data_IF_432055207390
#
_entry.id   IF_432055207390
#
_cell.length_a   1.000
_cell.length_b   1.000
_cell.length_c   1.000
_cell.angle_alpha   90.00
_cell.angle_beta   90.00
_cell.angle_gamma   90.00
#
_symmetry.space_group_name_H-M   'P 1'
#
loop_
_entity.id
_entity.type
_entity.pdbx_description
1 polymer ?
#
# COMPACT_ATOMS: atom_id res chain seq x y z
N UNK A 1 -13.78 0.99 15.71
CA UNK A 1 -13.81 2.02 15.07
C UNK A 1 -13.33 3.16 15.23
N UNK A 2 -12.23 3.25 16.43
CA UNK A 2 -11.30 4.74 16.88
C UNK A 2 -10.21 4.60 16.04
N UNK A 3 -9.38 2.85 15.88
CA UNK A 3 -8.33 3.28 14.75
C UNK A 3 -9.13 3.42 13.25
N UNK A 4 -9.93 3.51 13.25
CA UNK A 4 -10.73 3.46 11.49
C UNK A 4 -10.51 4.95 10.94
N UNK A 5 -11.11 5.80 12.30
CA UNK A 5 -10.93 7.11 11.92
C UNK A 5 -9.86 8.00 12.24
N UNK A 6 -8.67 7.44 12.60
CA UNK A 6 -7.40 7.54 12.87
C UNK A 6 -6.47 7.28 11.87
N UNK A 7 -6.94 6.18 11.06
CA UNK A 7 -5.88 5.89 9.57
C UNK A 7 -6.76 6.44 8.43
N UNK A 8 -8.16 6.75 8.77
CA UNK A 8 -8.60 7.83 7.89
C UNK A 8 -7.88 9.38 7.64
N UNK A 9 -7.72 9.80 8.98
CA UNK A 9 -7.02 10.89 9.44
C UNK A 9 -5.71 10.97 8.83
N UNK A 10 -4.56 9.69 8.48
CA UNK A 10 -3.49 9.58 8.43
C UNK A 10 -3.83 9.71 6.78
N UNK A 11 -4.23 9.00 6.27
CA UNK A 11 -4.89 8.97 4.57
C UNK A 11 -5.22 10.50 4.68
N UNK A 12 -6.08 11.18 5.06
CA UNK A 12 -6.37 12.17 4.84
C UNK A 12 -5.04 13.93 5.02
N UNK A 13 -4.60 13.46 5.69
CA UNK A 13 -3.21 14.26 6.63
C UNK A 13 -2.02 13.86 5.20
N UNK A 14 -1.88 12.92 4.66
CA UNK A 14 -0.67 12.41 3.50
C UNK A 14 -1.23 12.83 2.67
N UNK A 15 -2.50 12.97 2.09
CA UNK A 15 -3.34 13.19 0.84
C UNK A 15 -3.25 14.91 0.70
N UNK A 16 -2.89 15.51 1.68
CA UNK A 16 -2.65 17.37 1.92
C UNK A 16 -1.50 17.27 1.39
N UNK A 17 -0.63 16.56 2.01
CA UNK A 17 0.82 16.40 1.57
C UNK A 17 1.27 16.40 0.42
N UNK A 18 -0.09 15.68 -0.65
CA UNK A 18 0.27 14.98 -1.96
C UNK A 18 0.63 13.55 -2.17
N UNK A 19 1.10 13.09 -1.02
CA UNK A 19 1.39 11.40 -1.29
C UNK A 19 0.10 10.35 -1.22
N UNK A 20 0.25 9.51 -1.95
CA UNK A 20 -0.53 8.62 -2.32
C UNK A 20 -0.33 7.29 -1.18
N UNK A 21 -1.48 6.96 -0.99
CA UNK A 21 -1.75 5.67 0.65
C UNK A 21 -2.29 4.46 0.30
N UNK A 22 -2.27 3.36 1.17
CA UNK A 22 -2.61 2.32 0.86
C UNK A 22 -2.74 1.59 2.54
N UNK A 23 -4.08 0.64 1.85
CA UNK A 23 -4.24 -0.17 3.53
C UNK A 23 -4.87 -1.35 3.38
N UNK A 24 -4.56 -2.15 4.34
CA UNK A 24 -5.14 -3.00 4.65
C UNK A 24 -6.34 -3.92 5.41
N UNK A 25 -7.18 -3.69 4.85
CA UNK A 25 -8.62 -4.26 5.28
C UNK A 25 -9.37 -5.92 5.69
N UNK A 26 -8.41 -6.83 5.44
CA UNK A 26 -8.44 -7.90 6.06
C UNK A 26 -8.87 -8.23 7.18
N UNK A 27 -8.74 -7.04 8.56
CA UNK A 27 -8.97 -7.42 9.83
C UNK A 27 -10.18 -6.72 10.15
N UNK A 28 -11.52 -5.84 9.22
CA UNK A 28 -12.64 -5.45 9.42
C UNK A 28 -13.42 -6.70 9.32
N UNK A 29 -14.25 -6.41 9.99
CA UNK A 29 -15.41 -7.38 10.09
C UNK A 29 -16.30 -7.24 8.78
N UNK A 30 -16.91 -8.41 8.21
CA UNK A 30 -17.46 -8.41 7.01
C UNK A 30 -18.95 -8.09 7.36
N UNK A 31 -19.78 -7.90 5.96
CA UNK A 31 -21.13 -7.23 6.09
C UNK A 31 -22.24 -8.16 6.91
N UNK A 32 -22.39 -7.77 7.83
CA UNK A 32 -23.53 -9.01 8.74
C UNK A 32 -22.80 -9.85 9.93
N UNK A 33 -21.36 -9.42 10.21
CA UNK A 33 -20.82 -9.96 11.15
C UNK A 33 -21.37 -9.07 12.15
N UNK A 34 -21.91 -9.70 13.44
CA UNK A 34 -22.32 -9.47 14.80
C UNK A 34 -21.34 -8.34 15.95
N UNK A 35 -21.65 -6.95 15.91
CA UNK A 35 -21.06 -6.57 16.93
C UNK A 35 -22.13 -6.36 18.16
N UNK A 36 -21.23 -6.80 19.21
CA UNK A 36 -21.24 -6.99 20.41
C UNK A 36 -22.75 -6.01 20.68
N UNK A 37 -23.48 -6.17 21.32
CA UNK A 37 -25.00 -5.63 21.79
C UNK A 37 -25.20 -4.15 20.66
N UNK A 38 -24.57 -4.03 19.71
CA UNK A 38 -24.91 -2.99 18.23
C UNK A 38 -25.61 -3.71 17.12
N UNK A 39 -25.88 -4.38 16.81
CA UNK A 39 -26.44 -5.19 15.24
C UNK A 39 -25.42 -6.15 14.66
N UNK A 40 -25.37 -5.66 13.61
CA UNK A 40 -24.52 -5.92 12.50
C UNK A 40 -23.55 -5.21 11.96
N UNK A 41 -22.24 -5.37 11.44
CA UNK A 41 -21.37 -4.61 10.61
C UNK A 41 -21.18 -4.30 9.87
N UNK A 42 -21.33 -2.96 8.90
CA UNK A 42 -21.86 -2.69 7.62
C UNK A 42 -21.04 -3.42 6.30
N UNK A 43 -19.88 -3.97 6.68
CA UNK A 43 -18.98 -4.81 6.01
C UNK A 43 -17.93 -3.97 5.61
N UNK A 44 -16.75 -4.38 5.08
CA UNK A 44 -15.19 -4.06 4.73
C UNK A 44 -15.43 -2.81 3.58
N UNK A 45 -15.97 -3.22 2.52
CA UNK A 45 -16.47 -2.44 1.53
C UNK A 45 -16.84 -1.07 1.46
N UNK A 46 -18.09 -1.26 2.89
CA UNK A 46 -18.74 -0.42 2.98
C UNK A 46 -17.84 0.85 3.81
N UNK A 47 -16.93 0.77 4.33
CA UNK A 47 -16.03 1.68 5.52
C UNK A 47 -14.92 2.11 4.33
N UNK A 48 -14.44 1.06 3.22
CA UNK A 48 -13.48 2.05 2.11
C UNK A 48 -13.95 3.29 1.59
N UNK A 49 -15.86 3.57 1.13
CA UNK A 49 -15.88 4.54 1.16
C UNK A 49 -15.86 6.11 2.01
N UNK A 50 -15.52 5.57 3.10
CA UNK A 50 -14.86 6.60 3.62
C UNK A 50 -13.32 7.31 3.48
N UNK A 51 -12.55 6.74 2.85
CA UNK A 51 -11.22 6.71 2.45
C UNK A 51 -10.85 7.11 0.72
N UNK A 52 -12.06 6.27 0.05
CA UNK A 52 -12.44 7.26 -1.38
C UNK A 52 -13.12 8.83 -1.17
N UNK A 53 -13.98 9.00 -0.08
CA UNK A 53 -14.53 9.93 -0.27
C UNK A 53 -13.44 10.83 0.20
N UNK A 54 -12.44 11.03 1.34
CA UNK A 54 -11.36 11.45 2.29
C UNK A 54 -10.28 11.55 1.05
N UNK A 55 -9.72 11.30 -0.15
CA UNK A 55 -8.99 11.04 -0.76
C UNK A 55 -9.26 12.04 -2.26
N UNK A 56 -10.68 11.92 -2.56
CA UNK A 56 -11.41 13.09 -3.19
C UNK A 56 -11.43 14.42 -3.06
N UNK A 57 -11.79 14.65 -1.69
CA UNK A 57 -12.08 15.80 -1.19
C UNK A 57 -10.51 16.68 -0.67
N UNK A 58 -9.68 15.82 -0.19
CA UNK A 58 -8.34 16.33 0.49
C UNK A 58 -7.51 15.74 -0.58
N UNK A 59 -7.31 16.71 -1.38
CA UNK A 59 -6.18 16.73 -2.41
C UNK A 59 -5.09 18.10 -2.33
N UNK A 60 -3.75 17.84 -2.70
CA UNK A 60 -2.62 19.05 -3.07
C UNK A 60 -3.32 19.90 -4.04
N UNK A 61 -4.82 20.75 -3.64
CA UNK A 61 -4.70 21.44 -4.43
C UNK A 61 -5.40 21.11 -6.12
N UNK A 62 -5.72 21.41 -6.83
CA UNK A 62 -5.57 20.88 -8.18
C UNK A 62 -3.88 20.28 -8.90
N UNK A 63 -3.12 20.50 -8.36
CA UNK A 63 -1.87 19.76 -8.53
C UNK A 63 -1.91 18.51 -8.25
N UNK A 64 -2.31 17.93 -7.21
CA UNK A 64 -2.10 16.30 -7.52
C UNK A 64 -3.21 15.92 -6.45
N UNK A 65 -4.16 14.85 -7.17
CA UNK A 65 -5.17 14.17 -6.51
C UNK A 65 -4.69 13.34 -5.38
N UNK A 66 -5.35 12.87 -4.31
CA UNK A 66 -5.26 11.94 -3.06
C UNK A 66 -5.48 10.56 -4.27
N UNK A 67 -4.69 9.71 -3.61
CA UNK A 67 -5.30 8.13 -4.09
C UNK A 67 -4.90 7.24 -2.87
N UNK A 68 -5.89 6.09 -2.98
CA UNK A 68 -5.65 5.50 -1.54
C UNK A 68 -6.26 4.23 -2.24
N UNK A 69 -5.45 3.05 -1.75
CA UNK A 69 -5.41 1.65 -2.31
C UNK A 69 -5.80 0.86 -1.56
N UNK A 70 -7.11 -0.40 -1.34
CA UNK A 70 -7.34 -0.75 -0.43
C UNK A 70 -6.47 -2.08 -0.67
N UNK A 71 -6.32 -2.97 0.31
CA UNK A 71 -5.96 -4.07 0.17
C UNK A 71 -6.59 -5.25 0.84
N UNK A 72 -7.68 -6.72 0.24
CA UNK A 72 -8.49 -7.31 0.59
C UNK A 72 -7.79 -8.57 0.10
N UNK A 73 -8.17 -9.51 1.15
CA UNK A 73 -7.70 -10.85 1.28
C UNK A 73 -8.82 -11.66 0.29
N UNK A 74 -7.90 -12.57 0.15
CA UNK A 74 -9.13 -13.31 -1.39
C UNK A 74 -10.42 -14.44 -0.82
N UNK A 75 -9.66 -14.42 0.77
CA UNK A 75 -10.60 -15.43 1.27
C UNK A 75 -11.68 -14.72 2.49
N UNK A 76 -11.42 -13.83 2.48
CA UNK A 76 -12.74 -12.41 2.61
C UNK A 76 -13.99 -12.49 2.17
N UNK A 77 -14.83 -12.73 3.30
CA UNK A 77 -16.34 -13.08 3.39
C UNK A 77 -16.58 -11.88 2.28
N UNK A 78 -16.15 -10.24 2.29
CA UNK A 78 -16.85 -9.36 1.46
C UNK A 78 -15.83 -9.12 -0.05
N UNK A 79 -15.37 -10.43 -0.47
CA UNK A 79 -14.37 -10.24 -1.63
C UNK A 79 -15.52 -9.95 -2.79
N UNK A 80 -16.19 -10.52 -2.96
CA UNK A 80 -17.06 -10.72 -3.77
C UNK A 80 -17.69 -8.91 -4.24
N UNK A 81 -18.46 -8.45 -3.43
CA UNK A 81 -18.38 -7.27 -3.09
C UNK A 81 -17.39 -6.24 -3.35
N UNK A 82 -16.17 -6.71 -2.74
CA UNK A 82 -15.21 -6.13 -3.21
C UNK A 82 -14.09 -6.10 -4.68
N UNK A 83 -14.92 -7.34 -5.22
CA UNK A 83 -14.67 -7.18 -6.61
C UNK A 83 -15.32 -6.44 -7.85
N UNK A 84 -16.60 -6.27 -6.99
CA UNK A 84 -17.47 -5.31 -7.96
C UNK A 84 -17.14 -3.73 -7.86
N UNK A 85 -15.96 -2.97 -7.43
CA UNK A 85 -15.55 -1.93 -6.81
C UNK A 85 -15.47 -1.08 -8.62
N UNK A 86 -15.96 -0.03 -8.94
CA UNK A 86 -15.26 0.50 -10.37
C UNK A 86 -16.61 -0.27 -11.07
N UNK A 87 -17.71 -0.74 -11.04
CA UNK A 87 -18.81 -1.33 -11.92
C UNK A 87 -19.78 -0.12 -11.43
N UNK A 88 -20.58 -0.88 -13.01
CA UNK A 88 -21.82 0.80 -13.03
C UNK A 88 -22.15 0.72 -11.64
N UNK A 89 -23.30 1.37 -10.93
CA UNK A 89 -23.90 1.45 -10.13
C UNK A 89 -23.26 1.03 -8.76
N UNK A 90 -22.00 0.92 -8.63
CA UNK A 90 -21.26 0.76 -7.80
C UNK A 90 -21.23 1.80 -6.69
N UNK A 91 -21.17 2.20 -5.15
CA UNK A 91 -21.09 3.51 -4.79
C UNK A 91 -19.31 3.91 -4.69
N UNK A 92 -18.64 2.72 -5.02
CA UNK A 92 -16.73 3.57 -4.92
C UNK A 92 -16.62 2.82 -6.57
N UNK A 93 -16.03 4.34 -7.34
CA UNK A 93 -15.61 4.27 -8.33
C UNK A 93 -13.96 4.47 -8.63
N UNK A 94 -13.79 4.98 -7.85
CA UNK A 94 -12.49 5.92 -8.22
C UNK A 94 -11.00 5.17 -7.56
N UNK A 95 -11.93 4.12 -6.87
CA UNK A 95 -10.49 3.22 -5.46
C UNK A 95 -10.04 2.40 -6.74
N UNK A 96 -8.35 2.36 -6.77
CA UNK A 96 -8.07 1.14 -7.20
C UNK A 96 -7.54 0.25 -6.30
N UNK A 97 -7.69 -1.68 -6.30
CA UNK A 97 -8.09 -1.86 -5.44
C UNK A 97 -6.64 -2.97 -5.63
N UNK A 98 -6.71 -3.98 -4.63
CA UNK A 98 -5.77 -5.20 -4.83
C UNK A 98 -6.00 -6.85 -3.65
N UNK A 99 -5.70 -7.70 -4.07
CA UNK A 99 -6.16 -8.52 -3.33
C UNK A 99 -4.92 -9.39 -2.72
N UNK A 100 -5.00 -9.89 -1.57
CA UNK A 100 -4.00 -10.75 -1.25
C UNK A 100 -4.30 -12.15 -1.19
N UNK A 101 -3.29 -12.98 -1.60
CA UNK A 101 -3.41 -14.09 -2.26
C UNK A 101 -2.30 -15.59 -1.34
N UNK A 102 -2.76 -16.15 -0.48
CA UNK A 102 -2.38 -17.32 0.35
C UNK A 102 -1.96 -18.62 -1.07
N UNK A 103 -0.48 -18.91 -0.43
CA UNK A 103 -0.04 -20.41 -1.10
C UNK A 103 -1.02 -21.47 -1.24
N UNK A 104 -1.89 -21.69 0.10
CA UNK A 104 -2.62 -22.22 0.71
C UNK A 104 -3.97 -22.45 -0.47
N UNK A 105 -4.77 -21.18 -0.22
CA UNK A 105 -5.31 -21.08 -1.02
C UNK A 105 -5.58 -21.50 -2.24
N UNK A 106 -4.36 -20.88 -2.92
CA UNK A 106 -4.60 -20.90 -4.14
C UNK A 106 -4.02 -22.67 -4.71
N UNK A 107 -3.43 -23.32 -3.87
CA UNK A 107 -3.06 -24.73 -3.63
C UNK A 107 -4.91 -25.74 -3.93
N UNK A 108 -5.83 -25.11 -2.98
CA UNK A 108 -7.28 -25.22 -2.83
C UNK A 108 -8.25 -25.02 -3.97
N UNK A 109 -7.80 -24.58 -4.64
CA UNK A 109 -8.31 -23.39 -5.69
C UNK A 109 -7.68 -24.54 -7.03
N UNK A 110 -6.58 -24.91 -7.11
CA UNK A 110 -6.21 -25.95 -8.09
C UNK A 110 -6.40 -27.27 -8.22
N UNK A 111 -7.07 -27.53 -6.63
CA UNK A 111 -7.34 -28.76 -6.23
C UNK A 111 -8.89 -29.21 -6.30
N UNK A 112 -9.18 -28.19 -6.84
CA UNK A 112 -10.81 -28.23 -7.49
C UNK A 112 -11.85 -27.26 -6.58
N UNK A 113 -11.57 -26.56 -5.64
CA UNK A 113 -12.76 -26.11 -5.11
C UNK A 113 -13.37 -25.14 -5.88
N UNK A 114 -14.88 -25.24 -5.95
CA UNK A 114 -15.49 -24.55 -6.56
C UNK A 114 -15.78 -23.18 -6.53
N UNK A 115 -16.23 -23.09 -4.94
CA UNK A 115 -15.98 -21.54 -4.53
C UNK A 115 -14.26 -20.28 -4.78
N UNK A 116 -13.49 -21.34 -4.24
CA UNK A 116 -12.35 -20.38 -4.99
C UNK A 116 -12.19 -20.21 -6.40
N UNK A 117 -12.24 -21.28 -7.45
CA UNK A 117 -11.97 -20.71 -8.49
C UNK A 117 -13.20 -19.71 -9.12
N UNK A 118 -14.48 -19.81 -8.69
CA UNK A 118 -15.13 -18.70 -9.18
C UNK A 118 -14.84 -17.63 -8.42
N UNK A 119 -14.35 -17.51 -7.26
CA UNK A 119 -13.75 -15.88 -7.23
C UNK A 119 -12.78 -15.64 -7.61
N UNK A 120 -11.48 -16.79 -8.43
CA UNK A 120 -10.25 -16.94 -9.01
C UNK A 120 -10.93 -16.05 -10.36
N UNK A 121 -12.00 -16.94 -10.79
CA UNK A 121 -12.39 -16.12 -12.16
C UNK A 121 -12.48 -14.99 -12.43
N UNK A 122 -13.08 -14.23 -10.93
CA UNK A 122 -14.11 -13.43 -10.63
C UNK A 122 -12.98 -12.07 -10.61
N UNK A 123 -11.44 -12.41 -10.20
CA UNK A 123 -10.16 -11.59 -10.07
C UNK A 123 -10.00 -11.78 -11.43
N UNK A 124 -9.80 -12.38 -12.05
CA UNK A 124 -9.30 -12.68 -13.30
C UNK A 124 -9.61 -11.94 -14.77
N UNK A 125 -11.10 -11.85 -14.15
CA UNK A 125 -11.91 -10.84 -15.29
C UNK A 125 -12.08 -9.74 -14.88
N UNK A 126 -12.20 -9.19 -13.62
CA UNK A 126 -11.87 -7.82 -13.72
C UNK A 126 -10.31 -7.30 -14.15
N UNK A 127 -9.27 -7.73 -13.61
CA UNK A 127 -7.84 -7.52 -14.52
C UNK A 127 -8.36 -7.00 -15.66
N UNK A 128 -8.90 -7.98 -16.42
CA UNK A 128 -8.77 -8.23 -18.38
C UNK A 128 -9.67 -7.07 -18.59
N UNK A 129 -10.56 -6.30 -17.68
CA UNK A 129 -11.54 -5.18 -18.06
C UNK A 129 -11.05 -4.18 -17.50
N UNK A 130 -10.37 -4.36 -16.59
CA UNK A 130 -10.39 -2.55 -15.83
C UNK A 130 -8.26 -2.66 -15.79
N UNK A 131 -7.58 -3.47 -15.43
CA UNK A 131 -6.69 -3.71 -14.91
C UNK A 131 -6.17 -3.59 -13.26
N UNK A 132 -7.47 -4.29 -12.73
CA UNK A 132 -7.65 -4.16 -11.30
C UNK A 132 -8.57 -5.28 -10.99
N UNK A 133 -8.31 -6.21 -9.64
CA UNK A 133 -7.13 -5.86 -8.48
C UNK A 133 -5.98 -6.00 -9.47
N UNK A 134 -4.90 -5.16 -8.40
CA UNK A 134 -3.54 -6.05 -7.95
C UNK A 134 -3.56 -7.37 -7.57
N UNK A 135 -2.70 -8.45 -7.93
CA UNK A 135 -2.56 -9.43 -7.29
C UNK A 135 -1.37 -9.63 -6.35
N UNK A 136 -1.45 -9.56 -5.04
CA UNK A 136 -0.16 -10.09 -3.85
C UNK A 136 -0.43 -11.02 -3.36
N UNK A 137 0.70 -11.40 -3.86
CA UNK A 137 1.35 -13.30 -3.42
C UNK A 137 1.83 -12.78 -1.58
N UNK A 138 1.04 -13.04 -0.72
CA UNK A 138 1.75 -13.13 0.28
C UNK A 138 2.41 -14.09 0.90
N UNK A 139 2.56 -15.11 0.81
CA UNK A 139 3.37 -15.88 0.80
C UNK A 139 4.96 -15.55 0.63
N UNK A 140 4.98 -15.59 -0.58
CA UNK A 140 6.42 -15.17 -1.75
C UNK A 140 6.88 -13.87 -0.94
N UNK A 141 5.76 -13.00 -0.41
CA UNK A 141 6.44 -11.41 0.07
C UNK A 141 6.98 -11.97 1.51
N UNK A 142 6.57 -12.90 2.08
CA UNK A 142 7.10 -13.06 3.54
C UNK A 142 8.28 -14.21 3.36
N UNK A 143 8.08 -14.96 2.84
CA UNK A 143 9.02 -16.13 2.31
C UNK A 143 10.74 -15.46 2.06
N UNK A 144 10.07 -14.51 1.01
CA UNK A 144 11.27 -14.13 0.68
C UNK A 144 11.71 -12.50 1.28
N UNK A 145 11.06 -12.43 2.77
CA UNK A 145 11.30 -11.17 3.36
C UNK A 145 13.39 -11.37 3.75
N UNK A 146 13.48 -9.94 4.26
CA UNK A 146 15.16 -9.98 4.93
C UNK A 146 15.08 -10.49 6.30
N UNK A 147 16.45 -11.54 6.82
CA UNK A 147 16.43 -12.29 8.02
C UNK A 147 15.77 -11.14 8.93
N UNK A 148 15.88 -9.99 9.04
CA UNK A 148 15.97 -8.93 10.24
C UNK A 148 13.87 -8.98 10.94
N UNK A 149 13.28 -9.33 9.10
CA UNK A 149 11.57 -9.39 9.29
C UNK A 149 11.38 -10.84 10.07
N UNK A 150 11.76 -11.66 9.50
CA UNK A 150 11.87 -13.04 10.42
C UNK A 150 12.60 -12.81 11.82
N UNK A 151 13.11 -12.20 12.31
CA UNK A 151 13.74 -12.44 13.53
C UNK A 151 12.98 -11.80 14.33
N UNK A 152 12.44 -11.08 13.52
CA UNK A 152 11.56 -10.12 14.79
C UNK A 152 9.85 -10.23 13.99
N UNK A 153 9.16 -11.27 13.75
CA UNK A 153 8.27 -11.77 13.49
C UNK A 153 7.73 -10.89 12.70
N UNK A 154 8.43 -9.72 11.70
CA UNK A 154 7.49 -8.82 10.96
C UNK A 154 6.65 -9.73 9.72
N UNK A 155 5.41 -9.66 9.76
CA UNK A 155 4.26 -9.67 8.74
C UNK A 155 4.19 -8.92 7.60
N UNK A 156 3.95 -8.95 6.74
CA UNK A 156 3.43 -8.59 5.14
C UNK A 156 2.50 -8.53 4.84
N UNK A 157 1.48 -7.97 5.16
CA UNK A 157 0.16 -8.17 4.56
C UNK A 157 -0.32 -7.77 3.49
N UNK A 158 0.08 -6.65 3.26
CA UNK A 158 -0.27 -6.17 1.86
C UNK A 158 1.10 -5.11 1.28
N UNK A 159 0.73 -4.58 -0.21
CA UNK A 159 2.05 -3.59 -0.47
C UNK A 159 1.49 -2.20 -0.55
N UNK A 160 2.55 -1.32 -1.08
CA UNK A 160 1.92 0.24 -1.09
C UNK A 160 0.91 0.40 -2.12
N UNK A 161 0.84 1.67 -2.87
CA UNK A 161 -0.10 2.03 -3.62
C UNK A 161 0.28 1.12 -5.26
N UNK A 162 1.33 1.31 -5.16
CA UNK A 162 2.35 0.49 -6.64
C UNK A 162 2.24 -0.39 -6.61
N UNK A 163 2.32 -1.46 -5.49
CA UNK A 163 2.61 -2.83 -5.36
C UNK A 163 3.46 -3.16 -5.24
N UNK A 164 5.21 -2.74 -5.42
CA UNK A 164 6.42 -2.49 -5.25
C UNK A 164 6.86 -2.98 -4.14
N UNK A 165 6.44 -2.46 -2.66
CA UNK A 165 7.08 -2.77 -1.79
C UNK A 165 6.57 -3.53 -0.57
N UNK A 166 6.95 -3.93 -0.22
CA UNK A 166 6.89 -4.94 0.97
C UNK A 166 7.28 -5.27 2.42
N UNK A 167 7.07 -3.94 2.85
CA UNK A 167 7.07 -3.67 4.28
C UNK A 167 6.38 -4.02 5.35
N UNK A 168 6.70 -4.00 6.97
CA UNK A 168 5.65 -4.50 7.75
C UNK A 168 4.63 -3.45 8.32
N UNK A 169 4.08 -3.17 8.99
CA UNK A 169 2.93 -2.30 8.98
C UNK A 169 2.02 -2.99 10.65
N UNK A 170 1.65 -2.01 11.64
CA UNK A 170 1.23 -2.55 12.57
C UNK A 170 0.24 -1.33 13.27
N UNK A 171 0.05 -1.55 14.12
CA UNK A 171 -0.67 -0.34 15.38
C UNK A 171 0.16 0.64 15.33
N UNK A 172 1.52 1.05 15.58
CA UNK A 172 2.28 1.69 15.69
C UNK A 172 3.22 2.34 14.36
N UNK A 173 2.83 1.30 13.65
CA UNK A 173 3.82 1.83 12.36
C UNK A 173 2.83 2.06 10.81
N UNK A 174 2.88 2.90 10.20
CA UNK A 174 2.67 3.11 8.73
C UNK A 174 4.09 2.92 8.26
N UNK A 175 4.23 1.81 7.12
CA UNK A 175 5.55 2.19 6.17
C UNK A 175 5.75 3.38 5.50
N UNK A 176 6.71 3.56 4.93
CA UNK A 176 7.25 5.26 4.09
C UNK A 176 7.80 4.69 2.98
N UNK A 177 7.50 4.92 2.01
CA UNK A 177 8.00 4.72 0.81
C UNK A 177 9.39 5.95 0.45
N UNK A 178 10.91 5.43 0.98
CA UNK A 178 11.82 6.18 0.37
C UNK A 178 12.72 5.56 -0.78
N UNK A 179 12.44 6.02 -2.10
CA UNK A 179 13.20 4.68 -3.16
C UNK A 179 13.77 5.94 -4.30
N UNK A 180 14.73 5.02 -4.96
CA UNK A 180 14.72 5.90 -6.40
C UNK A 180 15.55 4.99 -7.48
N UNK A 181 15.81 5.04 -8.51
CA UNK A 181 16.23 3.41 -9.28
C UNK A 181 17.07 4.52 -9.91
N UNK A 182 18.35 3.42 -10.61
CA UNK A 182 19.46 3.80 -11.03
C UNK A 182 19.02 3.59 -13.21
N UNK A 183 19.46 4.63 -14.26
CA UNK A 183 18.94 4.06 -15.24
C UNK A 183 20.04 3.01 -15.83
N UNK A 184 19.55 1.71 -16.33
CA UNK A 184 20.25 1.03 -17.01
C UNK A 184 20.71 0.78 -18.02
N UNK A 185 19.99 2.23 -18.85
CA UNK A 185 20.47 2.17 -19.91
C UNK A 185 21.83 3.34 -20.24
N UNK A 186 22.16 3.80 -18.91
CA UNK A 186 23.41 4.29 -18.42
C UNK A 186 24.15 3.68 -17.76
N UNK A 187 23.91 2.31 -17.84
CA UNK A 187 25.29 1.25 -17.10
C UNK A 187 26.42 1.75 -17.04
N UNK A 188 27.04 1.77 -18.53
CA UNK A 188 28.75 1.94 -18.63
C UNK A 188 28.81 3.61 -18.20
N UNK A 189 27.73 3.91 -17.96
CA UNK A 189 28.59 5.86 -17.08
C UNK A 189 28.48 5.52 -15.83
N UNK A 190 27.84 4.50 -15.24
CA UNK A 190 27.74 4.70 -13.86
C UNK A 190 28.77 3.44 -13.06
N UNK A 191 28.34 2.44 -13.90
CA UNK A 191 29.05 0.65 -13.23
C UNK A 191 30.67 0.89 -12.43
N UNK A 192 31.83 1.98 -12.59
CA UNK A 192 32.62 1.96 -12.14
C UNK A 192 32.70 3.32 -11.49
N UNK A 193 31.61 4.08 -10.79
CA UNK A 193 31.61 5.48 -10.11
C UNK A 193 31.36 4.31 -8.90
N UNK A 194 30.89 5.74 -7.59
CA UNK A 194 30.54 5.30 -6.93
C UNK A 194 28.56 6.03 -6.88
N UNK A 195 28.50 5.91 -8.06
CA UNK A 195 26.91 6.08 -7.51
C UNK A 195 25.85 5.49 -7.25
N UNK A 196 26.19 4.23 -7.03
CA UNK A 196 25.16 3.13 -6.27
C UNK A 196 25.15 3.81 -4.74
N UNK A 197 26.66 3.78 -4.15
CA UNK A 197 26.88 4.71 -2.99
C UNK A 197 25.97 5.80 -2.41
N UNK A 198 26.58 6.67 -3.13
CA UNK A 198 25.61 8.01 -3.37
C UNK A 198 24.52 7.97 -3.65
N UNK A 199 24.05 7.11 -4.01
CA UNK A 199 22.23 7.12 -4.15
C UNK A 199 21.90 6.77 -2.91
N UNK A 200 22.49 5.63 -2.45
CA UNK A 200 22.22 5.30 -0.99
C UNK A 200 22.32 6.11 0.09
N UNK A 201 22.89 7.21 -0.02
CA UNK A 201 23.36 8.35 1.04
C UNK A 201 22.41 9.60 0.79
N UNK A 202 22.09 9.63 -0.40
CA UNK A 202 20.72 10.36 -0.37
C UNK A 202 19.96 9.77 -0.24
N UNK A 203 19.32 8.75 -0.46
CA UNK A 203 17.96 8.27 0.30
C UNK A 203 17.78 8.34 1.90
N UNK A 204 19.29 7.46 2.19
CA UNK A 204 19.42 8.44 3.58
C UNK A 204 19.27 9.60 4.25
N UNK A 205 19.98 10.21 3.72
CA UNK A 205 19.63 12.26 3.57
C UNK A 205 17.77 12.67 3.77
N UNK A 206 17.64 12.13 2.49
CA UNK A 206 15.82 12.44 2.22
C UNK A 206 15.11 11.83 3.72
N UNK A 207 15.55 10.48 4.36
CA UNK A 207 14.62 10.14 5.26
C UNK A 207 14.61 10.54 6.40
N UNK A 208 16.22 11.25 6.47
CA UNK A 208 16.57 12.00 7.83
C UNK A 208 15.29 13.42 8.15
N UNK A 209 15.48 14.06 6.76
CA UNK A 209 14.60 15.45 6.40
C UNK A 209 13.78 14.95 6.83
N UNK A 210 12.70 13.93 6.42
CA UNK A 210 12.00 13.65 6.60
C UNK A 210 11.67 13.28 8.28
N UNK A 211 12.56 12.95 9.15
CA UNK A 211 12.39 12.75 10.17
C UNK A 211 12.14 13.70 11.02
N UNK A 212 13.60 14.84 10.77
CA UNK A 212 14.05 15.68 11.47
C UNK A 212 12.87 16.86 11.24
N UNK A 213 11.78 16.78 10.14
CA UNK A 213 10.84 18.05 9.72
C UNK A 213 10.12 17.55 10.70
N UNK A 214 9.40 16.56 11.16
CA UNK A 214 8.50 15.92 11.86
C UNK A 214 8.68 16.25 13.58
N UNK A 215 10.06 16.09 13.72
CA UNK A 215 10.42 16.12 14.83
C UNK A 215 10.54 17.83 15.74
N UNK A 216 10.45 18.73 14.66
CA UNK A 216 10.02 20.44 14.69
C UNK A 216 8.67 20.24 14.75
N UNK A 217 7.74 19.77 13.98
CA UNK A 217 6.31 19.59 14.17
C UNK A 217 5.88 18.94 15.43
N UNK A 218 6.65 18.22 16.06
CA UNK A 218 6.34 17.33 17.33
C UNK A 218 6.80 18.54 18.59
N UNK A 219 7.14 19.50 18.32
CA UNK A 219 7.73 20.21 19.29
C UNK A 219 7.70 21.67 18.98
N UNK A 220 6.34 21.70 18.27
CA UNK A 220 6.03 23.08 17.70
C UNK A 220 4.90 23.72 18.79
N UNK A 221 4.86 24.91 19.03
CA UNK A 221 3.83 25.90 19.65
C UNK A 221 2.19 25.68 19.01
N UNK A 222 2.79 25.39 17.27
CA UNK A 222 1.71 26.01 16.38
C UNK A 222 0.74 24.58 16.85
N UNK A 223 -0.53 24.77 16.36
CA UNK A 223 -1.82 23.55 16.64
C UNK A 223 -2.11 22.80 15.57
N UNK A 224 -1.76 23.56 14.40
CA UNK A 224 -1.36 22.75 13.13
C UNK A 224 -0.35 21.75 12.64
N UNK A 225 1.13 22.28 13.56
CA UNK A 225 1.97 21.65 13.27
C UNK A 225 1.84 20.19 14.48
N UNK A 226 1.47 20.38 15.29
CA UNK A 226 1.39 19.19 16.11
C UNK A 226 0.31 18.15 15.88
N UNK A 227 -0.91 18.88 14.89
CA UNK A 227 -1.72 18.33 14.38
C UNK A 227 -1.03 17.58 13.11
N UNK A 228 -0.66 17.96 12.59
CA UNK A 228 0.10 17.41 11.15
C UNK A 228 1.21 16.04 11.90
N UNK A 229 2.29 16.33 13.06
CA UNK A 229 2.69 15.58 13.67
C UNK A 229 2.00 14.23 14.26
N UNK A 230 1.08 14.40 14.80
CA UNK A 230 -0.38 13.56 15.30
C UNK A 230 -0.71 12.42 14.13
N UNK A 231 -1.03 12.91 13.03
CA UNK A 231 -1.18 12.23 12.03
C UNK A 231 -0.48 11.48 11.29
N UNK A 232 0.92 12.00 11.36
CA UNK A 232 1.94 11.52 10.85
C UNK A 232 2.59 10.84 11.80
N UNK A 233 2.61 10.53 13.03
CA UNK A 233 2.96 9.54 13.90
C UNK A 233 3.60 8.26 13.55
N UNK A 234 2.89 7.51 12.83
CA UNK A 234 3.39 6.11 12.50
C UNK A 234 4.20 6.25 11.52
N UNK A 235 4.22 7.26 10.73
CA UNK A 235 4.94 6.80 9.67
C UNK A 235 6.53 7.56 10.01
N UNK A 236 6.38 8.51 10.86
CA UNK A 236 7.31 9.25 11.78
C UNK A 236 8.37 7.67 12.45
N UNK A 237 7.55 7.23 13.33
CA UNK A 237 7.90 5.91 13.74
C UNK A 237 8.60 4.79 13.05
N UNK A 238 7.77 4.86 12.06
CA UNK A 238 8.68 3.94 11.46
C UNK A 238 10.04 4.56 9.82
N UNK A 239 9.33 5.16 10.24
CA UNK A 239 11.17 6.03 9.34
C UNK A 239 12.45 6.00 10.38
N UNK A 240 12.23 6.26 11.69
CA UNK A 240 12.73 6.69 12.36
C UNK A 240 13.54 5.14 13.17
N UNK A 241 13.00 4.87 13.52
CA UNK A 241 13.12 2.97 13.42
C UNK A 241 13.75 1.96 12.67
N UNK A 242 13.64 2.34 11.37
CA UNK A 242 13.59 1.11 10.15
C UNK A 242 14.32 1.82 9.07
N UNK A 243 14.34 2.92 8.81
CA UNK A 243 15.21 3.53 7.58
C UNK A 243 14.98 2.69 6.59
N UNK A 244 14.38 2.05 6.51
CA UNK A 244 13.76 1.43 4.85
C UNK A 244 14.54 2.18 3.55
N UNK A 245 15.14 1.78 2.81
CA UNK A 245 15.27 2.29 1.69
C UNK A 245 15.21 1.27 0.55
N UNK A 246 14.96 1.71 -0.82
CA UNK A 246 14.67 0.92 -2.63
C UNK A 246 15.52 1.79 -3.00
N UNK A 247 16.78 1.13 -3.23
CA UNK A 247 17.15 1.35 -5.36
C UNK A 247 17.07 0.51 -5.95
N UNK A 248 16.32 0.47 -6.66
CA UNK A 248 15.73 -0.21 -8.09
C UNK A 248 16.92 0.00 -9.48
N UNK A 249 16.31 -0.45 -10.39
CA UNK A 249 17.00 -0.71 -11.86
C UNK A 249 16.05 -0.54 -12.66
N UNK A 250 15.86 0.63 -13.34
CA UNK A 250 14.94 1.04 -14.40
C UNK A 250 15.21 0.92 -16.05
N UNK A 251 14.51 0.61 -16.52
CA UNK A 251 14.83 0.63 -18.02
C UNK A 251 15.79 -0.64 -18.37
N UNK A 252 15.77 -1.68 -17.93
CA UNK A 252 16.17 -2.73 -18.11
C UNK A 252 15.74 -3.75 -19.48
N UNK A 253 13.95 -3.26 -19.84
CA UNK A 253 13.39 -3.86 -21.03
C UNK A 253 14.30 -3.20 -22.00
N UNK A 254 14.47 -2.59 -22.32
CA UNK A 254 15.17 -1.23 -23.17
C UNK A 254 16.42 -1.66 -23.63
N UNK A 255 17.19 -2.24 -22.65
CA UNK A 255 18.88 -2.37 -22.80
C UNK A 255 18.73 -3.85 -23.55
N UNK A 256 17.70 -4.46 -23.54
CA UNK A 256 18.08 -6.11 -24.14
C UNK A 256 18.02 -5.90 -25.39
N UNK A 257 18.98 -6.80 -26.48
CA UNK A 257 19.26 -6.25 -27.87
C UNK A 257 18.59 -7.27 -28.71
N UNK A 258 17.41 -7.77 -28.14
CA UNK A 258 16.22 -8.72 -28.77
C UNK A 258 14.83 -7.73 -29.44
N UNK A 259 15.15 -6.66 -29.18
CA UNK A 259 13.96 -6.27 -29.06
C UNK A 259 14.19 -5.26 -30.68
N UNK A 260 12.90 -5.38 -31.24
CA UNK A 260 13.20 -5.14 -32.68
C UNK A 260 12.61 -3.39 -32.67
N UNK A 261 13.44 -2.22 -32.97
CA UNK A 261 13.23 -1.20 -32.97
C UNK A 261 12.38 -0.50 -33.24
N UNK A 262 11.40 -0.01 -32.71
CA UNK A 262 10.19 0.64 -33.05
C UNK A 262 9.87 2.22 -33.64
#
# INVERSE_FOLDING_TARGET
MGNILYTQSEVGMMSKLGGGTSGYFGNIRHRGASVKDNGEASGSVHIMQLFETMVDVVSQGSVRRGRFYPYLPVEHPDILEFLDIGTEGNPIQELTHGVSVTDKWLQEMIDGDVEKRTVWAKVLQRRGEIGYPYIFFKDNANNGAPEVYKKNNYTVNASNLCTEIMLPSNDEWSFVCCLSSLNALHYDDWKNTDAVETMIYFLDAVISEFVEKLDVYKDSSDLDDQQTFLFMKRAYNFAKDHRALGLGLSLIHISEPTRPGH
#
